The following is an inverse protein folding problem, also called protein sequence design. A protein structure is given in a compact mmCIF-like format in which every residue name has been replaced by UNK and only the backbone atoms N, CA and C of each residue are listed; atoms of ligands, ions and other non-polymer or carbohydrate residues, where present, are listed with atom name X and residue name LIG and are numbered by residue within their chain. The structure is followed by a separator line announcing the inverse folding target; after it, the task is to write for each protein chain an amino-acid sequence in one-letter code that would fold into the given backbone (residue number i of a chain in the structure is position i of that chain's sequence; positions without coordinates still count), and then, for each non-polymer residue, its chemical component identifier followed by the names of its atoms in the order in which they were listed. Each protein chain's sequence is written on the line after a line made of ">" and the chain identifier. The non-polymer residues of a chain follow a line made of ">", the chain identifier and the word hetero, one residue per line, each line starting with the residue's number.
data_IF_228192123900
#
_entry.id   IF_228192123900
#
_cell.length_a   1.000
_cell.length_b   1.000
_cell.length_c   1.000
_cell.angle_alpha   90.00
_cell.angle_beta   90.00
_cell.angle_gamma   90.00
#
_symmetry.space_group_name_H-M   'P 1'
#
loop_
_entity.id
_entity.type
_entity.pdbx_description
1 polymer ?
#
# COMPACT_ATOMS: atom_id res chain seq x y z
N UNK A 1 -19.96 -8.53 12.18
CA UNK A 1 -18.72 -8.81 13.41
C UNK A 1 -17.89 -10.04 12.65
N UNK A 2 -16.66 -9.68 11.91
CA UNK A 2 -15.89 -10.74 11.51
C UNK A 2 -14.42 -9.89 12.21
N UNK A 3 -13.98 -10.48 12.85
CA UNK A 3 -12.58 -9.53 13.56
C UNK A 3 -11.63 -9.08 12.20
N UNK A 4 -11.12 -7.84 11.63
CA UNK A 4 -9.98 -7.84 11.30
C UNK A 4 -8.61 -8.51 11.61
N UNK A 5 -8.71 -9.52 11.44
CA UNK A 5 -7.41 -9.97 11.98
C UNK A 5 -6.22 -9.71 10.92
N UNK A 6 -5.42 -8.84 12.26
CA UNK A 6 -3.81 -8.26 11.37
C UNK A 6 -3.41 -9.49 10.74
N UNK A 7 -2.76 -9.21 9.30
CA UNK A 7 -2.28 -10.46 8.68
C UNK A 7 -0.68 -9.98 8.97
N UNK A 8 0.10 -10.98 9.01
CA UNK A 8 1.68 -10.85 9.67
C UNK A 8 2.24 -10.34 8.37
N UNK A 9 3.35 -9.73 8.59
CA UNK A 9 3.84 -9.10 7.32
C UNK A 9 4.63 -10.04 6.37
N UNK A 10 5.20 -11.46 7.28
CA UNK A 10 5.99 -12.28 6.99
C UNK A 10 5.23 -13.55 6.02
N UNK A 11 3.72 -13.12 5.58
CA UNK A 11 2.87 -13.73 5.27
C UNK A 11 2.76 -13.05 3.68
N UNK A 12 3.15 -11.95 3.72
CA UNK A 12 3.48 -10.51 1.86
C UNK A 12 4.40 -11.42 1.17
N UNK A 13 5.57 -12.21 1.89
CA UNK A 13 6.52 -12.32 0.79
C UNK A 13 6.27 -13.40 -0.03
N UNK A 14 5.53 -14.58 0.09
CA UNK A 14 5.56 -15.29 -0.82
C UNK A 14 4.23 -14.90 -2.02
N UNK A 15 4.48 -15.07 -3.22
CA UNK A 15 4.00 -14.89 -4.91
C UNK A 15 2.63 -14.69 -4.46
N UNK A 16 2.27 -15.61 -3.77
CA UNK A 16 1.13 -15.98 -3.62
C UNK A 16 0.06 -15.19 -2.46
N UNK A 17 0.70 -14.95 -1.55
CA UNK A 17 0.16 -14.79 -0.13
C UNK A 17 -0.23 -12.86 -0.11
N UNK A 18 1.05 -12.27 -1.15
CA UNK A 18 1.24 -10.78 -0.86
C UNK A 18 0.42 -10.46 -2.28
N UNK A 19 0.21 -11.09 -3.13
CA UNK A 19 -1.21 -11.08 -3.80
C UNK A 19 -2.19 -10.52 -3.23
N UNK A 20 -2.61 -11.62 -2.00
CA UNK A 20 -4.13 -11.86 -1.11
C UNK A 20 -4.22 -10.38 -0.18
N UNK A 21 -2.72 -9.80 0.27
CA UNK A 21 -2.95 -8.77 1.03
C UNK A 21 -3.42 -7.58 0.25
N UNK A 22 -2.50 -7.61 -0.92
CA UNK A 22 -2.35 -6.12 -1.19
C UNK A 22 -4.04 -6.08 -2.19
N UNK A 23 -4.92 -7.05 -2.58
CA UNK A 23 -6.61 -7.48 -2.48
C UNK A 23 -6.98 -6.33 -1.08
N UNK A 24 -6.53 -6.99 -0.49
CA UNK A 24 -7.29 -6.93 0.96
C UNK A 24 -7.02 -5.52 1.53
N UNK A 25 -5.57 -4.85 1.48
CA UNK A 25 -5.44 -3.26 1.41
C UNK A 25 -5.86 -2.61 0.78
N UNK A 26 -6.26 -3.22 -0.94
CA UNK A 26 -6.89 -2.04 -1.53
C UNK A 26 -8.44 -2.03 -1.57
N UNK A 27 -9.44 -3.38 -0.71
CA UNK A 27 -10.56 -3.12 -0.41
C UNK A 27 -11.13 -2.50 0.93
N UNK A 28 -9.63 -1.72 1.69
CA UNK A 28 -9.68 -0.79 3.02
C UNK A 28 -10.01 0.76 2.02
N UNK A 29 -9.56 0.65 0.89
CA UNK A 29 -9.65 1.83 0.72
C UNK A 29 -11.12 2.78 0.06
N UNK A 30 -11.35 3.81 0.48
CA UNK A 30 -12.87 4.11 0.90
C UNK A 30 -13.38 4.66 -0.85
N UNK A 31 -12.19 5.17 -1.27
CA UNK A 31 -12.18 5.70 -2.71
C UNK A 31 -12.99 4.58 -3.62
N UNK A 32 -12.35 3.28 -3.64
CA UNK A 32 -12.42 2.08 -4.33
C UNK A 32 -13.45 1.49 -3.62
N UNK A 33 -14.81 1.95 -2.78
CA UNK A 33 -15.59 1.32 -2.80
C UNK A 33 -16.62 1.03 -3.90
N UNK A 34 -16.32 -0.72 -4.53
CA UNK A 34 -17.74 -1.19 -5.60
C UNK A 34 -16.32 -1.06 -6.61
N UNK A 35 -15.18 -0.71 -6.63
CA UNK A 35 -14.60 -0.79 -7.77
C UNK A 35 -13.83 -2.17 -7.34
N UNK A 36 -14.00 -2.89 -8.71
CA UNK A 36 -12.82 -4.56 -8.53
C UNK A 36 -11.40 -4.32 -8.85
N UNK A 37 -10.35 -4.61 -8.26
CA UNK A 37 -9.14 -5.10 -9.01
C UNK A 37 -9.23 -5.82 -10.01
N UNK A 38 -8.89 -5.87 -11.35
CA UNK A 38 -9.04 -6.83 -12.40
C UNK A 38 -7.80 -8.03 -12.18
N UNK A 39 -6.39 -6.98 -11.74
CA UNK A 39 -5.11 -7.59 -12.11
C UNK A 39 -4.28 -7.30 -10.67
N UNK A 40 -3.86 -7.03 -10.52
CA UNK A 40 -2.33 -7.54 -9.21
C UNK A 40 -1.15 -7.93 -9.28
N UNK A 41 -0.10 -7.13 -9.58
CA UNK A 41 1.45 -7.80 -10.06
C UNK A 41 2.29 -6.82 -9.30
N UNK A 42 3.07 -7.79 -8.35
CA UNK A 42 3.89 -7.10 -7.40
C UNK A 42 4.75 -6.65 -8.58
N UNK A 43 5.63 -5.38 -8.26
CA UNK A 43 6.60 -5.07 -8.90
C UNK A 43 7.84 -5.32 -8.41
N UNK A 44 9.19 -5.82 -8.66
CA UNK A 44 10.22 -5.98 -8.19
C UNK A 44 11.02 -4.65 -8.46
N UNK A 45 12.46 -5.09 -7.60
CA UNK A 45 13.11 -3.50 -7.71
C UNK A 45 12.84 -2.76 -6.38
N UNK A 46 11.93 -2.84 -5.43
CA UNK A 46 11.74 -2.44 -4.09
C UNK A 46 13.36 -2.83 -2.99
N UNK A 47 13.70 -1.81 -2.55
CA UNK A 47 14.70 -2.44 -1.17
C UNK A 47 13.98 -2.63 -0.22
N UNK A 48 13.28 -1.95 0.29
CA UNK A 48 12.50 -1.81 1.37
C UNK A 48 10.93 -1.41 1.56
N UNK A 49 10.42 -1.44 0.20
CA UNK A 49 9.32 -1.30 0.26
C UNK A 49 8.48 -2.28 -0.54
N UNK A 50 7.52 -3.17 -0.57
CA UNK A 50 6.70 -4.11 -1.48
C UNK A 50 5.79 -2.90 -1.94
N UNK A 51 6.02 -3.48 -3.74
CA UNK A 51 4.89 -2.57 -4.44
C UNK A 51 4.14 -3.52 -5.30
N UNK A 52 3.18 -2.52 -5.54
CA UNK A 52 2.27 -3.85 -6.15
C UNK A 52 1.37 -2.45 -7.30
N UNK A 53 0.99 -3.38 -8.68
CA UNK A 53 0.60 -2.46 -9.44
C UNK A 53 -0.96 -3.01 -9.37
N UNK A 54 -2.04 -2.54 -9.50
CA UNK A 54 -3.39 -2.46 -9.41
C UNK A 54 -3.81 -1.79 -10.67
N UNK A 55 -4.51 -2.68 -11.53
CA UNK A 55 -5.19 -2.50 -12.68
C UNK A 55 -6.55 -2.64 -12.46
N UNK A 56 -7.42 -1.12 -12.74
CA UNK A 56 -9.15 -1.43 -12.30
C UNK A 56 -9.52 -1.26 -14.06
N UNK A 57 -10.76 -1.25 -13.64
CA UNK A 57 -11.38 -0.95 -15.33
C UNK A 57 -11.55 0.77 -15.23
N UNK A 58 -10.80 1.10 -14.89
CA UNK A 58 -10.68 3.11 -14.94
C UNK A 58 -9.39 3.34 -15.30
N UNK A 59 -8.60 3.03 -14.31
CA UNK A 59 -7.03 3.22 -15.06
C UNK A 59 -6.26 2.39 -13.72
N UNK A 60 -4.96 2.27 -13.68
CA UNK A 60 -3.86 1.87 -12.99
C UNK A 60 -3.69 2.76 -11.65
N UNK A 61 -3.21 2.05 -10.75
CA UNK A 61 -2.85 2.31 -9.27
C UNK A 61 -1.65 1.74 -8.83
N UNK A 62 -0.43 2.06 -8.12
CA UNK A 62 0.11 1.52 -7.08
C UNK A 62 0.06 1.45 -5.70
N UNK A 63 -0.10 0.51 -5.04
CA UNK A 63 -0.01 0.15 -3.92
C UNK A 63 1.21 0.01 -3.17
N UNK A 64 2.09 0.54 -2.11
CA UNK A 64 3.35 0.65 -1.29
C UNK A 64 3.18 0.47 -0.06
N UNK A 65 3.67 -0.67 0.19
CA UNK A 65 3.22 -1.13 1.59
C UNK A 65 4.86 -1.29 2.18
N UNK A 66 5.17 -0.63 3.19
CA UNK A 66 6.47 0.11 3.61
C UNK A 66 6.85 -1.35 4.40
N UNK A 67 7.46 -1.87 4.19
CA UNK A 67 9.10 -2.94 5.10
C UNK A 67 8.92 -2.39 6.10
N UNK A 68 9.11 -3.79 7.38
CA UNK A 68 9.49 -4.18 8.57
C UNK A 68 10.34 -2.99 9.32
N UNK A 69 11.70 -2.44 8.49
CA UNK A 69 12.38 -1.97 9.17
C UNK A 69 12.22 -0.55 9.51
N UNK A 70 11.31 0.21 9.46
CA UNK A 70 10.92 1.39 9.76
C UNK A 70 11.26 1.95 11.25
N UNK A 71 11.29 1.18 12.11
CA UNK A 71 11.41 1.64 13.53
C UNK A 71 13.33 1.94 13.83
N UNK A 72 14.02 1.29 12.51
CA UNK A 72 15.65 1.45 12.20
C UNK A 72 15.93 2.32 11.60
N UNK A 73 14.77 3.16 10.86
CA UNK A 73 15.68 3.96 9.38
C UNK A 73 15.10 5.99 10.26
N UNK A 74 13.95 5.48 11.49
CA UNK A 74 13.43 7.04 11.96
C UNK A 74 12.98 7.44 10.97
N UNK A 75 12.25 6.95 10.00
CA UNK A 75 11.32 7.24 9.26
C UNK A 75 10.03 7.84 9.86
N UNK A 76 8.96 9.10 9.80
CA UNK A 76 8.08 9.25 10.21
C UNK A 76 7.42 9.06 8.90
N UNK A 77 5.78 8.23 9.12
CA UNK A 77 5.05 7.65 7.50
C UNK A 77 4.26 9.35 7.78
N UNK A 78 3.92 9.82 8.46
CA UNK A 78 3.35 10.96 8.12
C UNK A 78 4.18 12.05 7.53
N UNK A 79 5.51 12.34 7.49
CA UNK A 79 6.20 13.18 6.51
C UNK A 79 6.12 13.00 5.45
N UNK A 80 6.75 11.11 5.37
CA UNK A 80 6.70 10.13 4.05
C UNK A 80 5.27 10.92 3.13
N UNK A 81 4.22 10.67 3.62
CA UNK A 81 2.75 11.43 3.28
C UNK A 81 2.37 12.32 2.77
N UNK A 82 3.42 13.51 3.76
CA UNK A 82 3.17 14.77 3.46
C UNK A 82 3.86 15.12 1.84
N UNK A 83 5.10 14.40 1.76
CA UNK A 83 6.10 14.61 0.96
C UNK A 83 5.60 14.66 -0.07
N UNK A 84 5.17 13.10 -0.36
CA UNK A 84 4.45 12.53 -1.52
C UNK A 84 3.43 13.91 -1.90
N UNK A 85 2.35 14.10 -0.95
CA UNK A 85 1.10 14.83 -1.70
C UNK A 85 2.14 16.21 -1.94
N UNK A 86 3.40 16.76 -1.43
CA UNK A 86 3.71 18.03 -1.91
C UNK A 86 4.14 17.69 -3.32
N UNK A 87 5.10 16.72 -3.38
CA UNK A 87 5.64 16.02 -4.93
C UNK A 87 4.37 16.09 -5.72
N UNK A 88 3.12 15.76 -5.45
CA UNK A 88 1.89 15.30 -6.27
C UNK A 88 1.49 16.95 -6.94
N UNK A 89 1.71 17.73 -5.97
CA UNK A 89 1.05 19.19 -5.86
C UNK A 89 2.23 20.12 -7.19
N UNK A 90 3.50 19.32 -6.95
CA UNK A 90 4.44 19.83 -7.91
C UNK A 90 4.43 19.50 -8.93
N UNK A 91 3.58 18.32 -9.46
CA UNK A 91 3.52 17.76 -11.12
C UNK A 91 4.91 16.77 -10.70
N UNK A 92 5.48 16.68 -9.75
CA UNK A 92 6.75 15.81 -9.94
C UNK A 92 6.47 13.98 -9.62
N UNK A 93 5.42 13.73 -8.85
CA UNK A 93 5.04 12.17 -8.40
C UNK A 93 3.60 12.49 -8.99
N UNK A 94 3.23 10.87 -8.91
CA UNK A 94 2.02 10.65 -8.88
C UNK A 94 1.06 10.90 -7.64
N UNK A 95 -0.49 11.55 -7.72
CA UNK A 95 -1.41 11.42 -6.90
C UNK A 95 -1.38 10.95 -5.98
N UNK A 96 -1.40 11.22 -4.47
CA UNK A 96 -1.62 10.00 -3.71
C UNK A 96 -3.20 9.82 -3.63
N UNK A 97 -3.84 8.59 -3.10
CA UNK A 97 -5.21 8.56 -3.35
C UNK A 97 -5.61 8.41 -2.10
N UNK A 98 -4.88 7.43 -1.43
CA UNK A 98 -5.06 7.36 0.17
C UNK A 98 -3.64 7.00 0.83
N UNK A 99 -3.82 7.07 1.87
CA UNK A 99 -2.88 6.54 3.60
C UNK A 99 -3.63 5.70 4.31
N UNK A 100 -3.25 4.44 4.43
CA UNK A 100 -3.57 3.54 5.62
C UNK A 100 -2.90 3.75 6.68
N UNK A 101 -3.19 4.30 7.66
CA UNK A 101 -1.86 4.40 9.01
C UNK A 101 -1.95 3.36 9.43
N UNK A 102 -0.51 2.91 9.74
CA UNK A 102 -0.30 1.86 10.22
C UNK A 102 -0.80 1.50 11.75
N UNK A 103 -1.48 0.05 11.74
CA UNK A 103 -1.60 -0.06 13.20
C UNK A 103 -1.20 0.08 14.36
N UNK A 104 -1.12 1.15 15.48
CA UNK A 104 -0.32 1.12 16.38
C UNK A 104 -0.64 0.05 17.30
N UNK A 105 0.53 -0.87 17.60
CA UNK A 105 0.19 -1.89 18.46
C UNK A 105 0.55 -1.47 19.50
N UNK A 106 -0.22 -1.21 20.93
CA UNK A 106 -0.21 -0.98 22.28
C UNK A 106 0.51 -1.95 22.92
#
# INVERSE_FOLDING_TARGET
>A
MAGDAAVPVSDLYDAGHGSAVAAALFARVPQFAGIQAQQITALRGGITNTNYRITTAAADFVLRIAGERTDTLGIDRRVEYAASCSAAAAGIAPRVVHMIEPRAIW
#
